data_IF_413923351033
#
_entry.id   IF_413923351033
#
_cell.length_a   1.000
_cell.length_b   1.000
_cell.length_c   1.000
_cell.angle_alpha   90.00
_cell.angle_beta   90.00
_cell.angle_gamma   90.00
#
_symmetry.space_group_name_H-M   'P 1'
#
loop_
_entity.id
_entity.type
_entity.pdbx_description
1 polymer ?
#
# COMPACT_ATOMS: atom_id res chain seq x y z
N UNK A 1 16.05 -4.93 14.31
CA UNK A 1 16.39 -5.04 12.87
C UNK A 1 15.89 -6.57 11.87
N UNK A 2 15.77 -7.78 12.60
CA UNK A 2 15.19 -9.13 12.38
C UNK A 2 14.13 -9.11 11.70
N UNK A 3 13.01 -8.53 12.85
CA UNK A 3 11.73 -8.57 13.49
C UNK A 3 11.14 -7.41 12.26
N UNK A 4 11.67 -6.16 12.24
CA UNK A 4 11.48 -4.96 11.31
C UNK A 4 11.50 -5.64 9.88
N UNK A 5 12.40 -6.22 9.50
CA UNK A 5 12.73 -7.05 7.87
C UNK A 5 12.02 -7.98 7.84
N UNK A 6 11.03 -8.87 8.43
CA UNK A 6 10.41 -9.54 8.60
C UNK A 6 8.62 -9.04 8.54
N UNK A 7 8.54 -8.41 8.97
CA UNK A 7 7.71 -7.61 9.03
C UNK A 7 7.39 -6.99 7.47
N UNK A 8 8.22 -5.98 7.06
CA UNK A 8 8.26 -5.43 5.93
C UNK A 8 8.35 -6.81 4.82
N UNK A 9 8.80 -7.50 4.77
CA UNK A 9 8.70 -8.71 3.96
C UNK A 9 7.35 -9.69 3.95
N UNK A 10 6.48 -9.36 4.78
CA UNK A 10 5.07 -9.98 5.33
C UNK A 10 4.66 -9.15 4.57
N UNK A 11 4.64 -8.02 4.82
CA UNK A 11 3.60 -7.33 4.13
C UNK A 11 3.75 -6.87 2.63
N UNK A 12 5.27 -6.53 2.10
CA UNK A 12 5.24 -6.69 0.70
C UNK A 12 4.83 -8.18 0.29
N UNK A 13 4.51 -9.68 0.59
CA UNK A 13 3.89 -10.64 0.22
C UNK A 13 2.03 -10.14 0.20
N UNK A 14 1.98 -9.94 1.61
CA UNK A 14 0.73 -9.59 1.82
C UNK A 14 0.09 -8.02 0.26
N UNK A 15 0.63 -7.42 0.52
CA UNK A 15 0.46 -6.34 -1.11
C UNK A 15 0.42 -7.58 -2.29
N UNK A 16 1.04 -8.23 -2.48
CA UNK A 16 1.07 -8.43 -3.52
C UNK A 16 -0.36 -9.95 -3.86
N UNK A 17 -0.50 -10.06 -3.02
CA UNK A 17 -1.83 -10.89 -2.88
C UNK A 17 -2.88 -10.02 -3.02
N UNK A 18 -2.67 -8.68 -2.30
CA UNK A 18 -3.94 -7.67 -2.62
C UNK A 18 -3.87 -7.31 -4.01
N UNK A 19 -2.80 -7.50 -4.86
CA UNK A 19 -2.71 -7.06 -6.07
C UNK A 19 -3.39 -8.06 -7.18
N UNK A 20 -2.96 -9.08 -6.82
CA UNK A 20 -3.76 -10.53 -7.37
C UNK A 20 -5.29 -10.39 -7.66
N UNK A 21 -5.79 -10.71 -5.87
CA UNK A 21 -6.94 -10.27 -6.23
C UNK A 21 -8.16 -9.16 -6.66
N UNK A 22 -6.99 -7.87 -6.72
CA UNK A 22 -7.83 -6.86 -7.34
C UNK A 22 -8.05 -6.89 -9.14
N UNK A 23 -7.06 -7.89 -9.23
CA UNK A 23 -6.73 -7.97 -10.95
C UNK A 23 -7.95 -9.02 -11.27
N UNK A 24 -8.56 -10.02 -10.13
CA UNK A 24 -9.80 -10.82 -10.40
C UNK A 24 -10.49 -10.17 -10.38
N UNK A 25 -10.92 -9.21 -9.22
CA UNK A 25 -11.91 -8.55 -8.92
C UNK A 25 -12.22 -7.75 -10.13
N UNK A 26 -11.43 -7.15 -10.56
CA UNK A 26 -11.62 -6.09 -11.94
C UNK A 26 -12.07 -7.07 -12.95
N UNK A 27 -11.30 -7.91 -13.66
CA UNK A 27 -12.17 -8.49 -14.59
C UNK A 27 -13.57 -9.64 -13.96
N UNK A 28 -13.67 -9.52 -12.96
CA UNK A 28 -14.68 -10.31 -12.55
C UNK A 28 -16.15 -9.36 -12.91
N UNK A 29 -15.62 -7.94 -12.27
CA UNK A 29 -16.55 -6.85 -12.77
C UNK A 29 -16.60 -6.32 -13.89
N UNK A 30 -15.82 -6.58 -14.81
CA UNK A 30 -15.81 -6.15 -16.63
C UNK A 30 -16.63 -7.28 -17.17
N UNK A 31 -16.33 -8.21 -16.61
CA UNK A 31 -17.24 -9.30 -17.21
C UNK A 31 -18.88 -9.56 -16.67
N UNK A 32 -19.38 -9.16 -15.36
CA UNK A 32 -20.41 -8.73 -14.93
C UNK A 32 -21.35 -7.36 -16.06
N UNK A 33 -20.22 -6.55 -16.13
CA UNK A 33 -21.22 -5.13 -16.69
C UNK A 33 -21.44 -5.97 -18.42
N UNK A 34 -20.63 -6.11 -18.96
CA UNK A 34 -20.49 -7.38 -20.35
C UNK A 34 -21.91 -8.24 -20.44
N UNK A 35 -22.02 -9.11 -19.30
CA UNK A 35 -23.02 -9.89 -19.73
C UNK A 35 -24.67 -9.03 -19.15
N UNK A 36 -24.93 -8.39 -18.15
CA UNK A 36 -26.07 -7.39 -17.91
C UNK A 36 -26.14 -6.49 -19.49
N UNK A 37 -25.35 -5.92 -20.07
CA UNK A 37 -25.47 -5.30 -21.63
C UNK A 37 -25.53 -5.57 -22.78
N UNK A 38 -25.27 -7.23 -22.26
CA UNK A 38 -26.24 -8.23 -23.60
C UNK A 38 -27.43 -8.70 -23.49
N UNK A 39 -28.15 -9.15 -21.73
CA UNK A 39 -29.16 -9.79 -21.83
C UNK A 39 -30.35 -9.21 -23.08
N UNK A 40 -30.70 -7.37 -21.96
CA UNK A 40 -31.27 -6.94 -23.19
C UNK A 40 -31.60 -7.00 -24.82
N UNK A 41 -30.72 -7.56 -25.62
CA UNK A 41 -30.58 -7.52 -26.75
C UNK A 41 -31.54 -9.21 -27.07
N UNK A 42 -30.64 -10.05 -26.19
CA UNK A 42 -31.34 -11.26 -26.19
C UNK A 42 -32.52 -11.65 -25.90
N UNK A 43 -33.56 -10.86 -25.36
CA UNK A 43 -35.24 -10.77 -24.97
C UNK A 43 -35.70 -10.42 -26.40
N UNK A 44 -34.90 -9.07 -26.95
CA UNK A 44 -35.35 -8.30 -28.22
C UNK A 44 -35.33 -9.46 -29.03
N UNK A 45 -34.98 -10.02 -29.64
CA UNK A 45 -34.28 -11.26 -30.49
C UNK A 45 -35.25 -12.59 -30.55
N UNK A 46 -36.20 -12.38 -29.31
CA UNK A 46 -36.83 -13.43 -28.50
C UNK A 46 -36.06 -14.84 -28.45
N UNK A 47 -34.96 -14.78 -27.85
CA UNK A 47 -33.56 -15.88 -27.80
C UNK A 47 -34.03 -16.26 -26.05
N UNK A 48 -34.83 -15.42 -25.42
CA UNK A 48 -34.63 -15.93 -24.30
C UNK A 48 -36.19 -15.35 -23.85
N UNK A 49 -36.92 -15.68 -22.63
CA UNK A 49 -38.46 -14.81 -22.37
C UNK A 49 -37.90 -13.52 -21.81
N UNK A 50 -38.67 -13.14 -21.45
CA UNK A 50 -38.81 -11.07 -20.60
C UNK A 50 -38.52 -12.06 -19.41
N UNK A 51 -39.04 -13.25 -18.50
CA UNK A 51 -38.58 -13.04 -17.25
C UNK A 51 -37.96 -13.64 -16.95
N UNK A 52 -37.16 -14.51 -17.56
CA UNK A 52 -35.38 -15.28 -17.55
C UNK A 52 -34.55 -13.79 -17.86
N UNK A 53 -34.90 -13.29 -18.75
CA UNK A 53 -34.07 -11.98 -18.85
C UNK A 53 -33.37 -11.02 -17.65
N UNK A 54 -35.24 -11.15 -16.96
CA UNK A 54 -35.09 -9.80 -15.58
C UNK A 54 -34.53 -10.93 -14.20
N UNK A 55 -34.68 -12.17 -13.95
CA UNK A 55 -34.19 -12.51 -13.14
C UNK A 55 -32.84 -12.51 -13.52
N UNK A 56 -32.21 -13.28 -14.74
CA UNK A 56 -30.61 -13.17 -14.91
C UNK A 56 -30.10 -11.64 -14.96
N UNK A 57 -30.83 -10.64 -15.35
CA UNK A 57 -30.23 -9.34 -14.45
C UNK A 57 -30.31 -9.10 -12.98
N UNK A 58 -31.15 -9.36 -12.58
CA UNK A 58 -30.72 -9.00 -10.84
C UNK A 58 -30.19 -10.09 -10.73
N UNK A 59 -29.85 -11.50 -10.69
CA UNK A 59 -28.98 -12.08 -9.79
C UNK A 59 -27.99 -11.52 -10.07
N UNK A 60 -27.33 -11.20 -11.90
CA UNK A 60 -26.13 -10.43 -12.10
C UNK A 60 -25.54 -9.33 -11.62
N UNK A 61 -26.84 -8.49 -11.45
CA UNK A 61 -26.95 -7.16 -10.73
C UNK A 61 -26.00 -7.33 -9.09
N UNK A 62 -26.85 -7.88 -8.28
CA UNK A 62 -26.20 -8.39 -7.15
C UNK A 62 -25.04 -9.01 -6.99
N UNK A 63 -24.55 -9.87 -8.06
CA UNK A 63 -23.31 -10.31 -7.86
C UNK A 63 -21.97 -9.59 -8.22
N UNK A 64 -22.80 -8.08 -8.97
CA UNK A 64 -21.96 -7.17 -9.25
C UNK A 64 -21.55 -5.42 -8.10
N UNK A 65 -22.69 -5.58 -7.30
CA UNK A 65 -22.50 -4.99 -6.57
C UNK A 65 -22.15 -5.55 -5.37
N UNK A 66 -21.96 -6.79 -4.86
CA UNK A 66 -21.35 -7.70 -3.93
C UNK A 66 -19.72 -7.29 -4.60
N UNK A 67 -19.18 -7.62 -6.33
CA UNK A 67 -18.04 -7.65 -6.15
C UNK A 67 -17.20 -6.09 -6.47
N UNK A 68 -18.29 -5.19 -6.15
CA UNK A 68 -17.85 -3.85 -6.37
C UNK A 68 -17.76 -3.20 -5.33
N UNK A 69 -18.62 -3.61 -4.07
CA UNK A 69 -18.21 -3.53 -2.71
C UNK A 69 -17.11 -4.07 -1.92
N UNK A 70 -16.50 -5.11 -2.30
CA UNK A 70 -15.41 -6.64 -2.00
C UNK A 70 -14.19 -5.66 -2.64
N UNK A 71 -14.32 -5.10 -3.48
CA UNK A 71 -13.20 -4.31 -4.16
C UNK A 71 -12.65 -3.03 -3.55
N UNK A 72 -14.05 -2.23 -2.81
CA UNK A 72 -13.87 -1.29 -2.72
C UNK A 72 -13.22 -1.54 -0.72
N UNK A 73 -13.52 -2.22 -0.27
CA UNK A 73 -13.06 -2.64 1.10
C UNK A 73 -11.44 -2.98 0.73
N UNK A 74 -10.95 -3.85 -0.33
CA UNK A 74 -9.72 -4.36 -0.82
C UNK A 74 -8.56 -3.23 -0.75
N UNK A 75 -9.43 -2.40 -1.51
CA UNK A 75 -8.48 -0.82 -1.93
C UNK A 75 -8.17 -0.17 -0.77
N UNK A 76 -9.44 -0.06 0.64
CA UNK A 76 -9.10 0.39 1.64
C UNK A 76 -7.97 -0.11 2.55
N UNK A 77 -7.89 -1.41 2.52
CA UNK A 77 -6.67 -2.15 3.00
C UNK A 77 -5.55 -1.97 2.66
N UNK A 78 -5.61 -2.19 0.67
CA UNK A 78 -4.39 -1.76 0.01
C UNK A 78 -3.94 -0.35 0.75
N UNK A 79 -4.63 0.65 0.88
CA UNK A 79 -4.22 2.16 1.36
C UNK A 79 -3.25 1.45 2.63
N UNK A 80 -4.12 1.10 3.67
CA UNK A 80 -3.34 0.74 4.98
C UNK A 80 -2.21 0.16 5.36
N UNK A 81 -2.09 -1.15 4.04
CA UNK A 81 -1.06 -1.65 4.13
C UNK A 81 0.38 -0.91 3.43
N UNK A 82 -0.08 -0.40 2.63
CA UNK A 82 1.18 0.10 1.63
C UNK A 82 1.43 1.57 2.80
N UNK A 83 0.86 2.38 3.25
CA UNK A 83 0.72 3.12 4.30
C UNK A 83 2.10 2.84 5.76
N UNK A 84 2.05 1.41 6.37
CA UNK A 84 2.43 0.78 7.17
C UNK A 84 3.81 0.45 6.78
N UNK A 85 3.45 -0.29 4.71
CA UNK A 85 4.73 -0.94 4.45
C UNK A 85 6.01 0.88 4.48
N UNK A 86 5.76 1.27 4.05
CA UNK A 86 6.32 2.86 4.07
C UNK A 86 6.69 3.05 5.47
N UNK A 87 5.59 3.51 5.99
CA UNK A 87 6.45 3.69 7.44
C UNK A 87 7.80 2.88 8.18
N UNK A 88 7.37 1.27 7.88
CA UNK A 88 8.52 0.63 8.14
C UNK A 88 9.92 0.98 7.41
N UNK A 89 9.82 0.73 5.99
CA UNK A 89 10.82 1.27 4.90
C UNK A 89 11.46 2.47 5.63
N UNK A 90 10.88 3.48 5.78
CA UNK A 90 11.53 4.85 6.37
C UNK A 90 11.79 4.42 8.11
N UNK A 91 11.65 3.84 8.92
CA UNK A 91 12.38 3.29 10.14
C UNK A 91 13.56 2.63 9.83
N UNK A 92 13.46 1.61 8.97
CA UNK A 92 14.35 1.01 8.55
C UNK A 92 16.03 1.84 8.08
N UNK A 93 15.49 2.93 7.49
CA UNK A 93 16.59 3.87 7.08
C UNK A 93 17.36 5.02 8.06
N UNK A 94 16.24 5.19 8.60
CA UNK A 94 16.85 6.33 10.00
C UNK A 94 17.91 5.05 10.53
N UNK A 95 17.40 3.73 10.76
CA UNK A 95 18.68 3.10 11.67
C UNK A 95 19.74 2.45 10.86
N UNK A 96 19.56 2.34 9.75
CA UNK A 96 20.78 2.24 8.68
C UNK A 96 21.88 3.69 8.92
N UNK A 97 20.84 5.22 8.73
CA UNK A 97 21.76 6.05 8.57
C UNK A 97 22.19 6.18 10.23
N UNK A 98 21.88 5.73 11.06
CA UNK A 98 22.11 6.09 12.59
C UNK A 98 23.26 4.88 12.80
N UNK A 99 23.09 3.94 12.20
CA UNK A 99 24.72 3.09 12.46
C UNK A 99 25.94 3.28 11.80
N UNK A 100 25.42 3.79 10.48
CA UNK A 100 26.60 4.41 9.49
C UNK A 100 27.15 5.68 10.51
N UNK A 101 26.09 7.18 10.86
CA UNK A 101 26.80 7.85 11.54
C UNK A 101 27.97 7.17 12.19
N UNK A 102 27.27 6.01 13.30
CA UNK A 102 27.98 5.99 14.67
C UNK A 102 29.44 5.24 14.75
N UNK A 103 29.36 4.54 13.25
CA UNK A 103 30.89 3.91 12.25
C UNK A 103 31.70 4.97 12.23
N UNK A 104 30.86 6.27 11.47
CA UNK A 104 32.07 7.08 11.05
C UNK A 104 32.46 7.78 12.14
N UNK A 105 31.76 8.15 13.39
CA UNK A 105 32.21 8.72 14.17
C UNK A 105 33.26 8.15 14.78
N UNK A 106 32.99 7.03 15.69
CA UNK A 106 33.96 6.02 15.73
C UNK A 106 35.58 6.00 14.90
N UNK A 107 35.31 5.98 13.76
CA UNK A 107 36.60 5.78 12.68
C UNK A 107 37.07 7.10 12.84
N UNK A 108 36.49 8.41 13.25
CA UNK A 108 37.07 9.71 13.11
C UNK A 108 37.84 9.87 14.48
N UNK A 109 37.22 9.75 15.95
CA UNK A 109 37.49 9.91 16.82
C UNK A 109 39.20 9.49 17.38
N UNK A 110 39.73 8.22 16.61
CA UNK A 110 40.63 7.42 16.65
C UNK A 110 41.98 8.13 15.44
N UNK A 111 41.62 9.14 14.47
CA UNK A 111 42.10 9.45 13.00
C UNK A 111 43.11 11.01 14.03
N UNK A 112 44.05 11.23 13.70
CA UNK A 112 44.92 11.86 13.56
C UNK A 112 44.51 13.57 12.88
N UNK A 113 43.81 13.06 11.55
CA UNK A 113 43.20 14.19 10.97
C UNK A 113 41.89 13.54 10.56
N UNK A 114 40.84 13.85 10.26
CA UNK A 114 39.55 13.65 9.87
C UNK A 114 39.48 13.82 8.27
N UNK A 115 39.18 13.38 7.21
CA UNK A 115 38.77 13.59 6.12
C UNK A 115 37.87 14.51 5.83
N UNK A 116 37.82 15.67 5.00
CA UNK A 116 36.81 16.47 4.93
C UNK A 116 35.45 15.74 4.40
N UNK A 117 35.90 14.55 3.38
CA UNK A 117 34.72 13.71 3.02
C UNK A 117 34.25 13.34 4.05
N UNK A 118 34.72 13.08 4.88
CA UNK A 118 34.09 12.27 6.32
C UNK A 118 32.98 12.81 6.85
N UNK A 119 33.80 14.46 7.19
CA UNK A 119 32.83 15.48 7.57
C UNK A 119 31.67 15.93 7.29
N UNK A 120 31.68 16.18 5.56
CA UNK A 120 30.30 15.96 4.69
C UNK A 120 29.52 14.82 4.76
N UNK A 121 29.63 13.69 4.91
CA UNK A 121 28.89 12.59 4.96
C UNK A 121 28.32 12.10 5.90
N UNK A 122 29.49 12.64 7.37
CA UNK A 122 28.80 12.60 8.76
C UNK A 122 27.09 13.90 8.66
N UNK A 123 27.42 15.27 8.15
CA UNK A 123 26.33 16.12 8.29
C UNK A 123 25.25 15.80 7.08
N UNK A 124 25.29 15.20 6.24
CA UNK A 124 24.46 15.08 5.51
C UNK A 124 23.66 13.23 5.76
N UNK A 125 23.85 12.75 6.52
CA UNK A 125 23.15 11.20 7.81
C UNK A 125 23.17 12.30 8.73
N UNK A 126 23.31 13.41 9.23
CA UNK A 126 22.73 13.92 10.70
C UNK A 126 21.18 14.90 9.80
N UNK A 127 21.32 15.59 8.77
CA UNK A 127 20.60 15.98 7.94
C UNK A 127 19.59 15.41 7.54
N UNK A 128 19.87 13.81 7.42
CA UNK A 128 18.95 13.01 7.10
C UNK A 128 17.70 12.17 8.15
N UNK A 129 18.77 12.09 9.10
CA UNK A 129 18.51 11.82 10.65
C UNK A 129 16.88 12.64 11.37
N UNK A 130 17.71 14.13 10.87
CA UNK A 130 16.77 14.83 11.31
C UNK A 130 15.24 15.65 11.15
N UNK A 131 15.76 15.48 9.61
CA UNK A 131 14.14 15.83 8.88
C UNK A 131 13.19 14.59 8.55
N UNK A 132 13.85 13.02 9.05
CA UNK A 132 12.94 11.77 9.20
C UNK A 132 12.45 11.82 10.72
N UNK A 133 13.20 12.30 11.44
CA UNK A 133 12.44 12.42 12.81
C UNK A 133 11.59 13.20 12.86
N UNK A 134 11.39 14.59 12.35
CA UNK A 134 10.29 15.61 12.04
C UNK A 134 9.31 15.06 11.35
N UNK A 135 9.83 14.51 10.27
CA UNK A 135 8.36 13.96 9.41
C UNK A 135 7.69 12.57 10.15
N UNK A 136 8.59 11.94 11.07
CA UNK A 136 7.92 10.77 12.25
C UNK A 136 6.83 11.46 13.08
N UNK A 137 7.47 12.68 13.30
CA UNK A 137 6.38 13.22 14.41
C UNK A 137 5.52 13.75 14.18
N UNK A 138 5.70 14.52 12.75
CA UNK A 138 4.38 15.28 11.87
C UNK A 138 3.05 14.29 11.93
N UNK A 139 3.41 13.55 10.99
CA UNK A 139 2.97 11.68 11.01
C UNK A 139 2.38 11.70 12.46
N UNK A 140 2.54 11.38 13.39
CA UNK A 140 1.93 10.58 14.51
C UNK A 140 0.98 12.02 15.08
N UNK A 141 1.18 13.36 14.90
CA UNK A 141 0.38 14.28 14.90
C UNK A 141 -1.12 14.16 14.28
N UNK A 142 -0.86 14.30 13.08
CA UNK A 142 -2.01 13.91 12.23
C UNK A 142 -2.69 13.00 12.09
N UNK A 143 -1.83 11.56 12.84
CA UNK A 143 -3.07 10.02 12.70
C UNK A 143 -3.81 10.18 14.30
N UNK A 144 -3.32 11.54 15.14
CA UNK A 144 -3.71 11.72 16.39
C UNK A 144 -5.44 12.13 16.20
N UNK A 145 -5.02 13.16 15.07
CA UNK A 145 -6.05 13.88 14.37
C UNK A 145 -7.05 13.35 14.01
N UNK A 146 -7.03 12.43 13.26
CA UNK A 146 -7.79 11.64 12.04
C UNK A 146 -8.55 11.17 13.21
N UNK A 147 -7.81 10.31 14.50
CA UNK A 147 -8.49 9.43 15.36
C UNK A 147 -9.95 10.23 16.34
N UNK A 148 -9.77 11.52 16.12
CA UNK A 148 -10.64 12.24 17.13
C UNK A 148 -12.30 12.48 16.49
N UNK A 149 -12.11 12.40 15.21
CA UNK A 149 -13.55 12.63 14.10
C UNK A 149 -14.38 11.11 14.05
#
# INVERSE_FOLDING_TARGET
MVQLRQATARLRLFLAEIRSREEQLDNTIRQFRTQLNRLPRQAMYGRITLDIVLSSMAEIQERLNYAQATRQHLLAIKQKATDELSALELTQKVEEAKEALKDLKSKSDGAASVDDGVVAEMRRLEEFIAEYSKQAERAITSSFQEGEL
#
